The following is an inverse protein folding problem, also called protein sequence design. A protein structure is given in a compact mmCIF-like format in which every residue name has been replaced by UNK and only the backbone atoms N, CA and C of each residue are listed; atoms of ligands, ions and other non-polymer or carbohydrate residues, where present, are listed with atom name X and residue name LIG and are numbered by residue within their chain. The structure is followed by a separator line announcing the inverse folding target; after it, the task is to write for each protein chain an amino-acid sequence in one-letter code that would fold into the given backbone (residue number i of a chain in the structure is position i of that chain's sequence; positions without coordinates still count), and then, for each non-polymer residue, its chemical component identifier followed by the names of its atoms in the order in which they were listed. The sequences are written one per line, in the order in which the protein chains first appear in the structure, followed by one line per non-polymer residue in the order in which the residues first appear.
data_IF_714700356613
#
_entry.id   IF_714700356613
#
_cell.length_a   1.000
_cell.length_b   1.000
_cell.length_c   1.000
_cell.angle_alpha   90.00
_cell.angle_beta   90.00
_cell.angle_gamma   90.00
#
_symmetry.space_group_name_H-M   'P 1'
#
loop_
_entity.id
_entity.type
_entity.pdbx_description
1 polymer ?
#
# COMPACT_ATOMS: atom_id res chain seq x y z
N UNK A 1 -1.85 19.44 -16.06
CA UNK A 1 -1.87 18.50 -14.35
C UNK A 1 -2.38 17.85 -14.56
N UNK A 2 -1.75 16.02 -14.41
CA UNK A 2 -1.98 14.99 -14.83
C UNK A 2 -3.05 14.85 -14.01
N UNK A 3 -4.51 13.87 -14.18
CA UNK A 3 -5.49 13.22 -13.44
C UNK A 3 -5.15 11.91 -13.93
N UNK A 4 -6.15 11.58 -12.47
CA UNK A 4 -6.17 9.97 -12.31
C UNK A 4 -7.62 9.67 -11.60
N UNK A 5 -8.02 8.41 -11.79
CA UNK A 5 -9.05 7.57 -11.63
C UNK A 5 -8.80 7.07 -10.35
N UNK A 6 -9.92 6.92 -9.54
CA UNK A 6 -9.46 6.34 -8.04
C UNK A 6 -10.29 5.10 -7.94
N UNK A 7 -9.71 4.47 -7.47
CA UNK A 7 -10.33 2.89 -7.68
C UNK A 7 -10.81 2.31 -5.83
N UNK A 8 -11.95 2.17 -5.82
CA UNK A 8 -12.79 2.04 -4.18
C UNK A 8 -13.00 3.00 -3.52
N UNK A 9 -14.29 2.97 -3.53
CA UNK A 9 -14.86 3.63 -2.63
C UNK A 9 -15.66 3.51 -1.44
N UNK A 10 -14.47 3.57 -0.48
CA UNK A 10 -14.77 3.35 1.04
C UNK A 10 -14.06 4.31 2.26
N UNK A 11 -13.90 4.07 3.62
CA UNK A 11 -13.46 4.59 4.66
C UNK A 11 -11.89 5.39 4.29
N UNK A 12 -11.44 4.77 3.14
CA UNK A 12 -9.58 5.60 2.78
C UNK A 12 -9.48 6.30 1.72
N UNK A 13 -10.79 6.47 1.02
CA UNK A 13 -11.08 6.94 -0.51
C UNK A 13 -10.49 8.65 -0.43
N UNK A 14 -11.06 9.32 0.74
CA UNK A 14 -11.06 10.40 0.87
C UNK A 14 -9.40 11.05 1.30
N UNK A 15 -8.63 9.64 1.86
CA UNK A 15 -7.01 10.00 2.54
C UNK A 15 -6.70 9.73 0.84
N UNK A 16 -6.92 8.78 0.42
CA UNK A 16 -6.16 8.74 -1.02
C UNK A 16 -6.62 9.82 -2.23
N UNK A 17 -7.44 10.37 -2.18
CA UNK A 17 -8.15 12.00 -2.78
C UNK A 17 -6.49 12.74 -2.18
N UNK A 18 -7.14 12.82 -0.95
CA UNK A 18 -5.78 13.96 -0.58
C UNK A 18 -4.31 13.95 -0.95
N UNK A 19 -4.16 12.77 -0.80
CA UNK A 19 -2.63 12.04 -1.29
C UNK A 19 -2.61 12.20 -2.45
N UNK A 20 -3.51 12.22 -3.60
CA UNK A 20 -3.30 12.13 -4.71
C UNK A 20 -2.88 14.06 -5.12
N UNK A 21 -3.93 14.51 -4.60
CA UNK A 21 -3.95 16.13 -5.09
C UNK A 21 -2.27 16.67 -4.12
N UNK A 22 -2.38 16.23 -3.06
CA UNK A 22 -0.75 16.90 -2.82
C UNK A 22 0.61 16.18 -3.50
N UNK A 23 0.68 15.71 -4.26
CA UNK A 23 1.00 14.84 -5.22
C UNK A 23 1.17 15.41 -6.47
N UNK A 24 0.17 16.55 -6.48
CA UNK A 24 -0.25 16.92 -7.82
C UNK A 24 -0.91 16.67 -9.34
N UNK A 25 -1.65 15.38 -8.67
CA UNK A 25 -2.69 14.93 -9.43
C UNK A 25 -4.61 15.81 -9.18
N UNK A 26 -4.82 16.10 -10.64
CA UNK A 26 -6.05 16.30 -10.41
C UNK A 26 -7.02 15.07 -10.74
N UNK A 27 -8.52 14.72 -9.79
CA UNK A 27 -8.99 13.52 -9.73
C UNK A 27 -9.91 13.38 -10.65
N UNK A 28 -10.16 12.68 -11.90
CA UNK A 28 -10.61 12.79 -13.22
C UNK A 28 -12.23 12.23 -12.68
N UNK A 29 -12.22 11.03 -11.80
CA UNK A 29 -13.34 9.90 -11.68
C UNK A 29 -13.06 9.00 -10.61
N UNK A 30 -14.29 8.55 -10.04
CA UNK A 30 -13.65 7.22 -8.93
C UNK A 30 -14.46 6.19 -9.72
N UNK A 31 -14.27 5.32 -9.15
CA UNK A 31 -14.64 3.77 -9.26
C UNK A 31 -15.68 2.92 -8.46
N UNK A 32 -16.36 2.75 -8.25
CA UNK A 32 -16.68 1.75 -7.47
C UNK A 32 -16.50 -0.11 -7.31
N UNK A 33 -17.03 -0.97 -6.27
CA UNK A 33 -16.41 -2.02 -6.53
C UNK A 33 -17.82 -2.79 -7.71
N UNK A 34 -19.15 -1.88 -7.57
CA UNK A 34 -20.21 -2.10 -8.65
C UNK A 34 -20.97 -0.74 -8.95
N UNK A 35 -21.46 -1.05 -9.59
CA UNK A 35 -22.56 0.10 -10.11
C UNK A 35 -23.39 0.87 -9.32
N UNK A 36 -23.92 0.26 -8.41
CA UNK A 36 -25.32 0.73 -7.23
C UNK A 36 -25.18 2.36 -7.31
N UNK A 37 -23.92 3.15 -7.03
CA UNK A 37 -23.73 4.16 -6.72
C UNK A 37 -23.35 5.25 -7.96
N UNK A 38 -23.35 4.61 -9.03
CA UNK A 38 -22.93 5.49 -10.20
C UNK A 38 -23.63 6.58 -10.78
N UNK A 39 -23.29 7.80 -10.77
CA UNK A 39 -23.99 8.99 -11.06
C UNK A 39 -23.80 9.90 -9.14
N UNK A 40 -23.65 9.13 -8.40
CA UNK A 40 -23.22 9.74 -6.90
C UNK A 40 -22.45 10.71 -7.08
N UNK A 41 -21.90 11.66 -6.10
CA UNK A 41 -20.87 12.32 -5.94
C UNK A 41 -20.20 12.30 -4.43
N UNK A 42 -19.58 11.92 -4.53
CA UNK A 42 -18.30 11.75 -3.38
C UNK A 42 -17.06 12.78 -2.96
N UNK A 43 -17.45 13.58 -1.93
CA UNK A 43 -16.59 15.00 -2.39
C UNK A 43 -16.55 15.78 -3.08
N UNK A 44 -17.40 15.80 -4.22
CA UNK A 44 -16.94 16.71 -5.37
C UNK A 44 -17.03 16.34 -6.35
N UNK A 45 -16.42 14.69 -6.55
CA UNK A 45 -16.33 13.66 -7.39
C UNK A 45 -17.52 12.72 -7.61
N UNK A 46 -17.38 12.65 -9.23
CA UNK A 46 -18.61 11.81 -9.67
C UNK A 46 -17.91 10.39 -9.60
N UNK A 47 -18.84 9.28 -8.97
CA UNK A 47 -18.60 8.29 -9.56
C UNK A 47 -18.78 7.79 -10.69
N UNK A 48 -18.74 7.59 -11.71
CA UNK A 48 -18.70 7.48 -13.13
C UNK A 48 -18.60 5.96 -13.49
N UNK A 49 -18.80 4.72 -12.44
CA UNK A 49 -19.29 3.38 -12.89
C UNK A 49 -18.44 2.47 -11.24
N UNK A 50 -18.20 1.54 -12.13
CA UNK A 50 -17.40 0.54 -11.37
C UNK A 50 -16.52 -0.26 -11.95
N UNK A 51 -15.85 -1.12 -10.97
CA UNK A 51 -14.50 -1.94 -11.64
C UNK A 51 -14.62 -2.53 -13.05
N UNK A 52 -15.84 -2.86 -13.36
CA UNK A 52 -16.13 -3.22 -14.94
C UNK A 52 -15.40 -2.03 -15.67
N UNK A 53 -15.74 -1.00 -15.72
CA UNK A 53 -14.61 0.13 -16.70
C UNK A 53 -12.88 -0.29 -16.80
N UNK A 54 -12.51 -1.63 -15.88
CA UNK A 54 -11.21 -1.98 -16.26
C UNK A 54 -11.04 -3.06 -17.34
N UNK A 55 -12.56 -3.55 -17.28
CA UNK A 55 -13.06 -4.89 -18.21
C UNK A 55 -13.75 -4.55 -19.63
N UNK A 56 -14.28 -3.63 -19.51
CA UNK A 56 -14.31 -2.91 -20.93
C UNK A 56 -13.67 -2.55 -22.05
N UNK A 57 -12.38 -1.99 -21.57
CA UNK A 57 -11.57 -1.58 -22.21
C UNK A 57 -10.48 -2.57 -22.69
N UNK A 58 -10.37 -2.43 -24.08
CA UNK A 58 -8.69 -3.38 -24.38
C UNK A 58 -7.65 -2.62 -23.92
N UNK A 59 -7.64 -1.72 -23.66
CA UNK A 59 -6.13 -0.73 -23.75
C UNK A 59 -6.33 0.52 -22.75
N UNK A 60 -5.72 0.60 -21.44
CA UNK A 60 -5.77 1.65 -20.56
C UNK A 60 -4.52 2.58 -20.71
N UNK A 61 -3.89 2.77 -22.00
CA UNK A 61 -3.07 3.20 -22.22
C UNK A 61 -2.96 4.91 -22.04
N UNK A 62 -2.05 5.74 -21.38
CA UNK A 62 -2.18 6.36 -21.01
C UNK A 62 -2.85 7.17 -20.25
N UNK A 63 -3.58 6.28 -19.59
CA UNK A 63 -4.51 6.63 -17.98
C UNK A 63 -3.87 6.42 -16.52
N UNK A 64 -4.18 7.03 -15.72
CA UNK A 64 -3.80 6.97 -14.29
C UNK A 64 -4.27 6.10 -13.61
N UNK A 65 -4.03 5.92 -12.38
CA UNK A 65 -4.90 5.18 -11.75
C UNK A 65 -4.36 5.38 -10.26
N UNK A 66 -5.45 5.83 -9.28
CA UNK A 66 -4.46 5.23 -7.74
C UNK A 66 -5.70 4.14 -7.21
N UNK A 67 -5.32 2.84 -6.16
CA UNK A 67 -5.99 2.12 -5.51
C UNK A 67 -6.32 2.43 -3.75
N UNK A 68 -7.87 2.80 -3.52
CA UNK A 68 -8.18 2.93 -2.07
C UNK A 68 -8.27 2.06 -1.12
N UNK A 69 -8.55 0.49 -1.77
CA UNK A 69 -8.88 -0.45 -0.86
C UNK A 69 -7.78 -1.12 0.12
N UNK A 70 -8.12 -1.33 0.98
CA UNK A 70 -7.01 -2.28 2.32
C UNK A 70 -6.75 -3.39 1.87
N UNK A 71 -7.80 -4.14 0.57
CA UNK A 71 -7.74 -5.60 0.76
C UNK A 71 -6.63 -5.71 0.08
N UNK A 72 -5.75 -6.86 -0.23
CA UNK A 72 -4.78 -6.74 -0.27
C UNK A 72 -4.70 -7.47 -1.55
N UNK A 73 -5.92 -8.39 -1.21
CA UNK A 73 -5.79 -9.60 -2.50
C UNK A 73 -6.82 -9.05 -3.62
N UNK A 74 -7.94 -8.04 -3.47
CA UNK A 74 -8.63 -7.15 -4.29
C UNK A 74 -7.61 -5.64 -5.20
N UNK A 75 -6.48 -5.49 -4.42
CA UNK A 75 -5.49 -4.48 -4.81
C UNK A 75 -4.32 -5.10 -5.53
N UNK A 76 -4.06 -6.19 -5.19
CA UNK A 76 -3.23 -6.96 -6.32
C UNK A 76 -3.82 -7.14 -7.35
N UNK A 77 -4.91 -7.79 -7.37
CA UNK A 77 -5.70 -7.96 -8.90
C UNK A 77 -5.89 -6.72 -9.78
N UNK A 78 -6.40 -5.78 -8.89
CA UNK A 78 -6.57 -4.44 -9.79
C UNK A 78 -5.38 -4.26 -10.20
N UNK A 79 -4.32 -3.61 -9.66
CA UNK A 79 -2.94 -3.25 -9.77
C UNK A 79 -2.67 -3.85 -11.28
N UNK A 80 -2.52 -5.00 -10.85
CA UNK A 80 -2.01 -5.75 -12.31
C UNK A 80 -2.91 -6.03 -13.25
N UNK A 81 -4.26 -5.91 -13.22
CA UNK A 81 -5.28 -5.58 -14.42
C UNK A 81 -4.76 -4.19 -14.94
N UNK A 82 -4.67 -3.49 -14.27
CA UNK A 82 -4.09 -1.63 -15.10
C UNK A 82 -3.15 -1.99 -15.73
N UNK A 83 -1.79 -2.66 -15.16
CA UNK A 83 -0.25 -2.33 -15.60
C UNK A 83 -0.60 -3.36 -17.15
N UNK A 84 -1.44 -4.90 -16.57
CA UNK A 84 -1.26 -5.41 -17.97
C UNK A 84 -2.32 -4.81 -19.38
N UNK A 85 -3.41 -4.05 -18.90
CA UNK A 85 -3.89 -3.57 -20.50
C UNK A 85 -2.61 -1.69 -20.40
N UNK A 86 -1.73 -1.63 -20.16
CA UNK A 86 -0.97 -0.73 -20.35
C UNK A 86 -1.31 0.76 -19.50
N UNK A 87 -2.27 0.85 -18.69
CA UNK A 87 -2.41 1.72 -17.52
C UNK A 87 -1.61 2.18 -16.61
N UNK A 88 -1.31 3.25 -15.68
CA UNK A 88 -0.41 3.81 -14.85
C UNK A 88 -1.04 3.62 -13.72
N UNK A 89 -0.37 3.36 -12.64
CA UNK A 89 -0.85 3.04 -11.67
C UNK A 89 0.90 4.37 -10.43
N UNK A 90 0.84 5.11 -10.76
CA UNK A 90 2.03 6.21 -10.10
C UNK A 90 2.40 6.01 -8.78
N UNK A 91 3.57 6.27 -8.32
CA UNK A 91 4.13 5.95 -7.16
C UNK A 91 3.56 7.34 -6.31
N UNK A 92 2.43 7.86 -5.42
CA UNK A 92 2.48 8.92 -4.33
C UNK A 92 3.01 8.76 -3.12
N UNK A 93 3.71 9.92 -2.68
CA UNK A 93 4.64 10.08 -2.21
C UNK A 93 3.87 11.59 -1.15
N UNK A 94 4.02 11.68 -0.25
CA UNK A 94 2.97 12.71 0.55
C UNK A 94 4.46 13.84 0.49
N UNK A 95 4.48 15.26 0.37
CA UNK A 95 5.67 15.58 0.00
C UNK A 95 6.15 16.51 1.75
N UNK A 96 5.42 15.71 2.41
CA UNK A 96 5.93 15.59 4.33
C UNK A 96 6.53 14.59 3.95
N UNK A 97 7.05 13.31 3.54
CA UNK A 97 7.68 12.37 4.06
C UNK A 97 9.59 12.78 4.26
N UNK A 98 9.87 12.18 4.79
CA UNK A 98 11.32 11.74 4.63
C UNK A 98 12.29 10.81 3.78
N UNK A 99 12.20 11.06 2.55
CA UNK A 99 12.46 9.89 1.61
C UNK A 99 14.20 10.50 1.56
N UNK A 100 14.83 9.05 1.39
CA UNK A 100 16.32 9.07 1.00
C UNK A 100 16.43 9.35 -0.86
N UNK A 101 17.45 9.95 -1.38
CA UNK A 101 17.77 9.92 -2.26
C UNK A 101 18.22 8.39 -2.82
N UNK A 102 18.60 7.45 -1.92
CA UNK A 102 18.89 6.07 -2.23
C UNK A 102 18.18 5.10 -2.09
N UNK A 103 16.93 5.16 -2.14
CA UNK A 103 16.15 4.11 -1.85
C UNK A 103 15.25 3.81 -2.78
N UNK A 104 14.93 3.09 -3.61
CA UNK A 104 14.18 2.51 -4.48
C UNK A 104 12.67 2.25 -4.03
N UNK A 105 11.71 2.86 -4.89
CA UNK A 105 10.01 2.77 -4.83
C UNK A 105 9.75 2.70 -5.86
N UNK A 106 9.32 1.36 -6.07
CA UNK A 106 8.35 0.88 -6.88
C UNK A 106 6.99 1.66 -7.67
N UNK A 107 6.56 0.72 -8.34
CA UNK A 107 5.01 1.86 -9.18
C UNK A 107 3.84 1.21 -8.60
N UNK A 108 3.29 2.55 -7.98
CA UNK A 108 1.98 2.03 -7.52
C UNK A 108 2.17 2.53 -5.61
N UNK A 109 3.22 2.09 -5.39
CA UNK A 109 3.52 2.37 -4.10
C UNK A 109 3.02 3.95 -3.44
N UNK A 110 2.12 4.39 -2.34
CA UNK A 110 1.80 4.93 -1.61
C UNK A 110 1.88 5.02 -0.29
N UNK A 111 2.80 6.95 -0.02
CA UNK A 111 3.49 6.89 1.26
C UNK A 111 2.64 8.33 1.97
N UNK A 112 1.73 7.70 2.93
CA UNK A 112 1.01 9.01 3.27
C UNK A 112 2.42 9.71 5.02
N UNK A 113 1.42 10.75 5.16
CA UNK A 113 2.17 11.91 5.75
C UNK A 113 2.89 11.56 7.05
N UNK A 114 4.04 11.94 7.14
CA UNK A 114 4.76 12.19 7.97
C UNK A 114 5.78 10.51 8.02
N UNK A 115 6.04 9.59 7.06
CA UNK A 115 6.40 8.47 6.95
C UNK A 115 8.24 8.90 6.81
N UNK A 116 9.31 7.91 6.77
CA UNK A 116 10.17 8.53 6.83
C UNK A 116 10.66 6.98 6.16
N UNK A 117 11.29 7.04 4.75
CA UNK A 117 12.14 5.85 4.13
C UNK A 117 13.78 6.25 4.05
N UNK A 118 14.71 5.38 4.85
CA UNK A 118 15.88 5.92 5.18
C UNK A 118 16.49 4.86 3.38
N UNK A 119 18.26 5.25 3.76
CA UNK A 119 18.70 5.17 2.38
C UNK A 119 18.85 3.62 2.15
N UNK A 120 19.41 3.11 0.93
CA UNK A 120 19.45 1.82 0.84
C UNK A 120 18.52 0.76 1.07
N UNK A 121 17.00 1.36 1.32
CA UNK A 121 15.81 0.39 1.53
C UNK A 121 14.84 0.04 0.14
N UNK A 122 14.55 -0.60 -0.18
CA UNK A 122 13.63 -0.57 -0.95
C UNK A 122 12.20 -1.14 -1.10
N UNK A 123 11.22 -0.36 -1.84
CA UNK A 123 10.05 -0.74 -1.20
C UNK A 123 9.45 -1.15 -2.93
N UNK A 124 8.92 -2.32 -2.53
CA UNK A 124 8.05 -3.44 -3.88
C UNK A 124 6.84 -2.56 -4.35
N UNK A 125 6.24 -2.90 -5.48
CA UNK A 125 4.97 -2.39 -6.35
C UNK A 125 3.63 -2.25 -5.41
N UNK A 126 2.86 -1.16 -5.71
CA UNK A 126 1.93 -1.40 -5.02
C UNK A 126 1.98 -1.64 -3.66
N UNK A 127 2.42 -1.26 -2.70
CA UNK A 127 2.21 -1.49 -1.14
C UNK A 127 2.40 0.29 -0.91
N UNK A 128 1.58 -0.17 0.62
CA UNK A 128 1.13 0.91 0.68
C UNK A 128 1.73 1.15 2.60
N UNK A 129 2.39 2.72 2.91
CA UNK A 129 2.80 2.96 3.69
C UNK A 129 2.09 3.97 4.27
N UNK A 130 1.61 3.54 5.18
CA UNK A 130 0.26 4.41 6.20
C UNK A 130 1.22 5.51 7.29
N UNK A 131 0.46 6.99 7.60
CA UNK A 131 1.29 7.84 8.45
C UNK A 131 2.35 7.55 9.59
N UNK A 132 2.92 8.49 9.53
CA UNK A 132 3.99 8.51 10.77
C UNK A 132 4.92 7.16 10.57
N UNK A 133 5.10 6.20 9.57
CA UNK A 133 5.66 4.74 10.05
C UNK A 133 7.02 5.21 9.44
N UNK A 134 8.03 4.41 9.60
CA UNK A 134 9.72 4.60 9.26
C UNK A 134 10.08 2.97 9.08
N UNK A 135 10.94 2.72 7.18
CA UNK A 135 11.36 1.96 6.87
C UNK A 135 12.92 2.66 7.28
N UNK A 136 13.83 1.70 7.97
CA UNK A 136 14.81 2.08 8.35
C UNK A 136 15.95 1.94 7.25
N UNK A 137 17.15 1.77 7.22
CA UNK A 137 17.98 1.67 5.83
C UNK A 137 18.25 0.41 6.07
N UNK A 138 18.60 -0.26 4.59
CA UNK A 138 18.82 -1.46 3.74
C UNK A 138 17.90 -2.31 4.37
N UNK A 139 16.47 -2.26 4.57
CA UNK A 139 15.31 -2.46 4.88
C UNK A 139 14.56 -3.20 3.19
N UNK A 140 14.44 -3.71 3.07
CA UNK A 140 13.44 -4.47 2.03
C UNK A 140 12.16 -4.51 2.46
N UNK A 141 10.86 -4.27 2.14
CA UNK A 141 9.30 -4.08 1.75
C UNK A 141 8.93 -5.09 0.65
N UNK A 142 8.70 -6.13 0.36
CA UNK A 142 8.45 -6.56 -0.89
C UNK A 142 7.00 -5.72 -1.50
N UNK A 143 6.23 -5.97 -2.61
CA UNK A 143 5.28 -5.90 -2.99
C UNK A 143 4.00 -6.12 -2.47
N UNK A 144 2.94 -5.03 -2.87
CA UNK A 144 1.79 -5.40 -1.98
C UNK A 144 1.20 -5.55 -1.05
N UNK A 145 2.68 -4.79 -0.17
CA UNK A 145 2.34 -4.83 1.32
C UNK A 145 1.40 -4.00 1.91
N UNK A 146 0.76 -3.96 3.01
CA UNK A 146 0.15 -2.66 3.70
C UNK A 146 1.03 -3.05 5.53
N UNK A 147 1.96 -1.31 5.21
CA UNK A 147 2.78 -0.82 6.72
C UNK A 147 1.77 -0.20 7.26
N UNK A 148 0.67 -0.09 8.29
CA UNK A 148 -0.22 0.26 8.66
C UNK A 148 0.53 1.53 9.81
N UNK A 149 -0.14 2.67 9.87
CA UNK A 149 -0.07 3.95 10.76
C UNK A 149 1.10 3.36 11.86
N UNK A 150 2.48 4.19 12.37
CA UNK A 150 3.39 4.07 13.93
C UNK A 150 4.35 3.36 13.55
N UNK A 151 4.34 2.36 12.52
CA UNK A 151 5.10 0.90 12.47
C UNK A 151 6.08 1.40 11.77
N UNK A 152 7.16 0.65 12.55
CA UNK A 152 8.85 0.72 12.53
C UNK A 152 9.07 -0.82 11.64
N UNK A 153 10.06 -0.72 10.74
CA UNK A 153 10.59 -1.52 9.91
C UNK A 153 12.13 -1.42 10.41
N UNK A 154 13.02 -2.39 11.71
CA UNK A 154 13.97 -2.14 11.48
C UNK A 154 14.87 -2.22 10.27
N UNK A 155 16.23 -1.80 10.20
CA UNK A 155 17.38 -2.07 9.61
C UNK A 155 17.56 -3.63 9.49
N UNK A 156 18.05 -3.89 7.88
CA UNK A 156 18.42 -5.28 7.50
C UNK A 156 17.36 -5.98 7.67
N UNK A 157 16.15 -5.88 7.63
CA UNK A 157 15.19 -6.50 7.90
C UNK A 157 14.44 -6.76 6.08
N UNK A 158 13.80 -7.49 6.02
CA UNK A 158 13.03 -7.82 4.91
C UNK A 158 11.62 -9.14 5.16
N UNK A 159 10.66 -7.75 4.49
CA UNK A 159 9.64 -8.07 4.55
C UNK A 159 8.79 -8.77 3.49
N UNK A 160 8.17 -9.43 3.01
CA UNK A 160 7.71 -10.46 2.15
C UNK A 160 6.94 -9.99 1.43
N UNK A 161 6.14 -10.53 0.90
CA UNK A 161 5.44 -9.68 -0.22
C UNK A 161 4.07 -10.42 0.10
N UNK A 162 2.57 -9.51 0.09
CA UNK A 162 1.61 -9.74 0.38
C UNK A 162 1.33 -9.98 2.21
N UNK A 163 2.64 -8.88 2.70
CA UNK A 163 2.69 -9.32 4.16
C UNK A 163 1.73 -7.73 5.61
N UNK A 164 1.04 -7.62 5.95
CA UNK A 164 0.36 -7.08 6.70
C UNK A 164 1.04 -6.18 7.57
N UNK A 165 1.91 -5.49 8.06
CA UNK A 165 1.76 -5.09 9.41
C UNK A 165 1.27 -4.36 10.18
N UNK A 166 0.53 -4.79 10.91
CA UNK A 166 -0.39 -4.02 11.76
C UNK A 166 0.20 -2.63 12.55
N UNK A 167 -0.92 -1.99 12.96
CA UNK A 167 -0.66 -0.54 13.44
C UNK A 167 0.45 -0.09 14.63
N UNK A 168 0.94 0.26 14.77
CA UNK A 168 2.36 0.39 15.92
C UNK A 168 2.86 -0.43 16.28
N UNK A 169 3.06 -1.44 15.44
CA UNK A 169 4.16 -2.67 15.48
C UNK A 169 5.49 -2.39 15.14
N UNK A 170 6.45 -3.02 15.89
CA UNK A 170 8.06 -2.87 15.59
C UNK A 170 8.13 -4.29 15.52
N UNK A 171 9.42 -3.92 13.76
CA UNK A 171 9.73 -5.35 13.73
C UNK A 171 11.39 -4.40 13.80
N UNK A 172 12.08 -5.51 15.11
CA UNK A 172 13.36 -5.28 16.14
C UNK A 172 14.41 -5.07 15.12
N UNK A 173 15.52 -3.96 14.40
CA UNK A 173 16.92 -4.23 14.45
C UNK A 173 17.52 -5.41 14.73
N UNK A 174 18.76 -5.96 13.82
CA UNK A 174 19.31 -6.89 14.54
C UNK A 174 18.38 -8.30 15.12
N UNK A 175 17.57 -8.40 15.35
CA UNK A 175 16.91 -9.41 15.65
C UNK A 175 15.74 -10.14 14.74
N UNK A 176 15.51 -9.06 13.90
CA UNK A 176 14.40 -10.12 12.68
C UNK A 176 15.46 -9.57 11.51
N UNK A 177 15.54 -10.72 10.84
CA UNK A 177 15.94 -10.78 9.18
C UNK A 177 14.98 -10.90 8.33
N UNK A 178 14.07 -11.54 8.56
CA UNK A 178 12.90 -12.06 8.18
C UNK A 178 11.94 -11.84 8.26
N UNK A 179 10.77 -11.48 7.56
CA UNK A 179 9.17 -11.81 7.80
C UNK A 179 8.29 -12.44 6.61
N UNK A 180 8.15 -13.57 6.74
CA UNK A 180 7.79 -14.31 5.17
C UNK A 180 6.13 -13.23 4.48
N UNK A 181 6.25 -14.18 3.16
CA UNK A 181 5.13 -13.59 2.80
C UNK A 181 4.03 -13.94 2.96
N UNK A 182 2.38 -12.87 2.70
CA UNK A 182 1.32 -13.41 3.43
C UNK A 182 1.44 -13.70 4.51
N UNK A 183 2.05 -12.65 5.76
CA UNK A 183 2.16 -12.82 7.30
C UNK A 183 1.22 -11.56 7.59
N UNK A 184 0.52 -11.55 8.53
CA UNK A 184 0.12 -10.62 9.30
C UNK A 184 0.51 -10.47 10.90
N UNK A 185 1.40 -9.24 11.27
CA UNK A 185 1.86 -8.80 12.00
C UNK A 185 0.70 -7.95 12.76
N UNK A 186 0.46 -8.68 13.97
CA UNK A 186 -0.74 -7.84 14.73
C UNK A 186 -0.36 -6.36 14.97
N UNK A 187 -1.72 -5.72 15.36
CA UNK A 187 -1.16 -4.43 16.03
C UNK A 187 -0.80 -3.77 16.91
N UNK A 188 0.63 -3.47 17.76
CA UNK A 188 1.17 -2.70 18.83
C UNK A 188 2.37 -4.24 19.33
N UNK A 189 2.16 -4.80 18.31
CA UNK A 189 3.08 -5.98 18.32
C UNK A 189 4.64 -5.73 18.65
N UNK A 190 5.96 -6.32 19.56
CA UNK A 190 7.18 -6.47 18.99
C UNK A 190 7.88 -7.72 19.13
N UNK A 191 7.85 -7.65 17.30
CA UNK A 191 8.78 -8.66 16.65
C UNK A 191 9.98 -8.99 17.27
N UNK A 192 10.40 -9.87 17.54
CA UNK A 192 12.09 -10.43 17.73
C UNK A 192 12.60 -11.49 17.17
N UNK A 193 11.70 -12.16 16.52
CA UNK A 193 12.34 -13.72 15.66
C UNK A 193 11.56 -13.45 14.25
N UNK A 194 12.05 -14.17 13.28
CA UNK A 194 11.83 -14.26 12.07
C UNK A 194 10.63 -14.97 11.87
N UNK A 195 9.72 -14.58 11.26
CA UNK A 195 8.18 -15.19 10.91
C UNK A 195 8.26 -15.74 9.88
N UNK A 196 7.53 -17.74 9.61
CA UNK A 196 7.69 -17.74 8.32
C UNK A 196 6.53 -17.60 7.74
N UNK A 197 6.19 -17.79 5.86
CA UNK A 197 5.75 -17.34 5.24
C UNK A 197 4.10 -18.09 5.63
N UNK A 198 2.77 -17.31 5.42
CA UNK A 198 1.47 -17.53 5.53
C UNK A 198 0.83 -17.65 7.26
N UNK A 199 1.79 -16.59 8.15
CA UNK A 199 1.65 -16.71 9.58
C UNK A 199 1.19 -15.14 9.93
N UNK A 200 -0.06 -15.69 11.19
CA UNK A 200 0.08 -14.89 11.84
C UNK A 200 0.77 -14.59 13.44
N UNK A 201 1.53 -13.55 13.57
CA UNK A 201 2.14 -13.36 15.05
C UNK A 201 1.53 -12.06 15.66
N UNK A 202 1.34 -11.87 17.24
CA UNK A 202 0.96 -10.80 17.76
C UNK A 202 1.54 -10.82 19.52
N UNK A 203 1.36 -9.55 19.60
CA UNK A 203 1.69 -9.38 21.32
C UNK A 203 3.11 -8.80 21.57
N UNK A 204 3.31 -7.93 22.51
CA UNK A 204 5.19 -8.32 23.22
C UNK A 204 5.61 -8.69 24.22
N UNK A 205 6.08 -9.86 23.89
CA UNK A 205 7.26 -10.33 22.47
C UNK A 205 5.93 -10.51 21.91
N UNK A 206 5.94 -10.44 20.41
CA UNK A 206 4.87 -11.13 19.37
C UNK A 206 5.47 -12.67 18.96
N UNK A 207 4.09 -13.32 19.02
CA UNK A 207 4.77 -14.81 19.51
C UNK A 207 3.29 -15.37 18.16
N UNK A 208 3.65 -16.62 17.84
CA UNK A 208 2.87 -17.73 16.46
C UNK A 208 1.51 -17.56 17.23
N UNK A 209 0.42 -16.83 16.58
CA UNK A 209 -0.56 -17.52 16.78
C UNK A 209 -1.71 -18.74 15.76
N UNK A 210 -1.43 -18.29 14.44
CA UNK A 210 -1.95 -19.26 13.84
C UNK A 210 -1.41 -19.41 11.76
N UNK A 211 -1.41 -20.46 11.18
CA UNK A 211 -1.36 -20.65 9.87
C UNK A 211 -1.87 -19.56 9.32
N UNK A 212 -1.59 -19.24 7.97
CA UNK A 212 -3.24 -18.83 7.08
C UNK A 212 -3.41 -19.79 6.03
N UNK A 213 -4.79 -19.51 5.29
CA UNK A 213 -4.69 -20.83 4.28
C UNK A 213 -3.79 -20.22 3.03
N UNK A 214 -3.46 -21.13 2.80
CA UNK A 214 -2.65 -20.80 1.36
C UNK A 214 -3.83 -20.47 -0.29
#
# INVERSE_FOLDING_TARGET
MKSLNILGIGRNTVTVMDLAEDCGFAIKSLLHYNDDRTGEYYFGHEIKGSFQYLNDRDSLEGEFFALSMGDLAIRERLYTMIVQKGGTVPALVHPSCVISRRCEIGDGVQIMPGSIVQGDSRIGDNTVITVNSVIAHSATVGANCLISGNVMIGAYSDIGNNTHIGQGATVVSGKVKHVGKHCILGAGSTLLEDMPDYTIYAGCPAKFLKNLSR
#
